data_IF_373104414920
#
_entry.id   IF_373104414920
#
_cell.length_a   1.000
_cell.length_b   1.000
_cell.length_c   1.000
_cell.angle_alpha   90.00
_cell.angle_beta   90.00
_cell.angle_gamma   90.00
#
_symmetry.space_group_name_H-M   'P 1'
#
loop_
_entity.id
_entity.type
_entity.pdbx_description
1 polymer ?
#
# COMPACT_ATOMS: atom_id res chain seq x y z
N UNK A 1 16.67 -3.52 7.56
CA UNK A 1 16.30 -2.93 6.29
C UNK A 1 16.95 -1.49 6.08
N UNK A 2 17.20 -1.07 5.20
CA UNK A 2 18.55 0.26 4.36
C UNK A 2 18.03 0.90 4.79
N UNK A 3 18.41 2.31 5.60
CA UNK A 3 17.48 3.57 5.97
C UNK A 3 16.97 4.23 5.12
N UNK A 4 17.17 3.95 3.64
CA UNK A 4 16.36 4.41 2.48
C UNK A 4 15.47 3.42 1.95
N UNK A 5 14.84 2.17 1.96
CA UNK A 5 13.78 1.65 1.90
C UNK A 5 13.01 1.09 3.05
N UNK A 6 11.43 1.83 2.73
CA UNK A 6 10.30 1.58 3.35
C UNK A 6 9.51 0.50 2.72
N UNK A 7 9.06 -0.23 3.51
CA UNK A 7 8.29 -1.57 3.01
C UNK A 7 6.51 -1.51 4.19
N UNK A 8 5.83 -1.43 3.55
CA UNK A 8 4.00 -2.09 4.37
C UNK A 8 3.47 -2.70 3.69
N UNK A 9 3.35 -3.79 4.24
CA UNK A 9 2.19 -4.81 3.70
C UNK A 9 1.13 -4.52 4.74
N UNK A 10 -0.52 -4.63 4.33
CA UNK A 10 -1.49 -4.57 4.70
C UNK A 10 -2.81 -5.91 4.26
N UNK A 11 -3.05 -6.57 5.40
CA UNK A 11 -3.70 -7.72 5.18
C UNK A 11 -5.67 -7.32 5.87
N UNK A 12 -6.31 -6.92 4.76
CA UNK A 12 -7.76 -6.45 5.26
C UNK A 12 -9.06 -7.52 4.77
N UNK A 13 -9.50 -8.11 6.28
CA UNK A 13 -10.80 -8.91 5.94
C UNK A 13 -12.18 -8.09 5.89
N UNK A 14 -13.17 -8.01 5.38
CA UNK A 14 -14.35 -7.86 5.69
C UNK A 14 -15.31 -8.62 6.07
N UNK A 15 -16.02 -8.76 6.87
CA UNK A 15 -17.33 -9.88 7.41
C UNK A 15 -18.20 -9.44 8.00
N UNK A 16 -19.61 -9.54 7.43
CA UNK A 16 -20.49 -9.53 7.75
C UNK A 16 -21.32 -10.44 9.19
N UNK A 17 -21.37 -9.43 10.01
CA UNK A 17 -21.66 -9.84 11.25
C UNK A 17 -22.78 -10.53 11.50
N UNK A 18 -23.92 -9.82 10.76
CA UNK A 18 -25.47 -10.45 10.87
C UNK A 18 -24.85 -12.29 10.62
N UNK A 19 -24.54 -12.55 9.55
CA UNK A 19 -24.37 -13.89 8.56
C UNK A 19 -23.29 -14.31 8.98
N UNK A 20 -21.97 -14.19 9.46
CA UNK A 20 -20.56 -14.55 9.78
C UNK A 20 -20.51 -15.79 8.47
N UNK A 21 -20.85 -15.88 7.54
CA UNK A 21 -21.18 -16.14 6.46
C UNK A 21 -19.27 -16.53 5.78
N UNK A 22 -18.40 -17.49 6.12
CA UNK A 22 -17.36 -17.54 6.18
C UNK A 22 -16.52 -17.50 4.60
N UNK A 23 -17.68 -17.95 3.32
CA UNK A 23 -17.63 -17.89 2.30
C UNK A 23 -17.40 -16.32 1.73
N UNK A 24 -18.16 -15.64 2.04
CA UNK A 24 -18.20 -14.19 2.15
C UNK A 24 -17.34 -13.16 2.65
N UNK A 25 -16.29 -13.51 3.01
CA UNK A 25 -15.62 -12.51 3.77
C UNK A 25 -14.51 -12.03 2.48
N UNK A 26 -15.17 -10.51 2.23
CA UNK A 26 -13.91 -10.15 1.47
C UNK A 26 -12.37 -10.00 1.46
N UNK A 27 -11.60 -9.94 0.86
CA UNK A 27 -10.09 -9.94 1.20
C UNK A 27 -9.57 -8.82 0.08
N UNK A 28 -8.95 -7.96 1.15
CA UNK A 28 -7.51 -6.71 0.50
C UNK A 28 -6.38 -7.02 0.64
N UNK A 29 -5.31 -7.13 0.12
CA UNK A 29 -4.13 -7.02 0.20
C UNK A 29 -3.70 -5.37 -0.37
N UNK A 30 -2.65 -4.76 0.20
CA UNK A 30 -2.09 -3.42 -0.02
C UNK A 30 -0.81 -3.77 0.15
N UNK A 31 0.03 -3.54 -0.98
CA UNK A 31 1.64 -3.49 -0.42
C UNK A 31 1.91 -2.14 -1.35
N UNK A 32 3.27 -1.55 -0.67
CA UNK A 32 3.88 -0.30 -1.09
C UNK A 32 5.39 -0.24 -0.36
N UNK A 33 5.96 -0.14 -1.58
CA UNK A 33 7.50 0.01 -1.43
C UNK A 33 7.91 1.37 -1.90
N UNK A 34 8.40 2.05 -0.61
CA UNK A 34 8.50 3.11 -1.12
C UNK A 34 10.00 3.08 -1.06
N UNK A 35 11.39 3.87 -1.52
CA UNK A 35 12.80 3.79 -1.87
C UNK A 35 13.11 5.70 -1.98
N UNK A 36 14.48 6.02 -1.21
CA UNK A 36 15.08 7.24 -1.83
C UNK A 36 15.74 6.72 -2.44
N UNK A 37 15.85 6.83 -4.22
CA UNK A 37 16.60 6.17 -4.74
C UNK A 37 17.66 7.45 -4.99
N UNK A 38 17.85 8.39 -4.70
CA UNK A 38 19.12 9.74 -4.86
C UNK A 38 19.04 10.64 -3.25
N UNK A 39 19.50 11.30 -2.72
CA UNK A 39 19.58 12.59 -2.15
C UNK A 39 17.88 13.25 -2.95
N UNK A 40 17.82 13.78 -3.98
CA UNK A 40 16.44 14.13 -3.86
C UNK A 40 15.43 13.85 -4.91
N UNK A 41 15.46 12.58 -5.22
CA UNK A 41 14.55 11.83 -5.33
C UNK A 41 13.97 10.60 -4.69
N UNK A 42 12.81 10.32 -4.53
CA UNK A 42 12.35 9.39 -3.81
C UNK A 42 10.70 8.58 -5.06
N UNK A 43 10.88 7.15 -4.87
CA UNK A 43 9.85 6.56 -6.12
C UNK A 43 9.33 5.46 -5.09
N UNK A 44 8.21 5.38 -5.03
CA UNK A 44 7.04 4.22 -4.45
C UNK A 44 6.52 3.86 -5.48
N UNK A 45 6.41 2.80 -5.56
CA UNK A 45 5.12 1.88 -5.64
C UNK A 45 4.32 1.28 -4.79
N UNK A 46 2.60 1.53 -5.41
CA UNK A 46 1.59 0.88 -4.76
C UNK A 46 1.52 -0.27 -5.28
N UNK A 47 0.60 -1.44 -5.02
CA UNK A 47 -0.29 -2.49 -5.28
C UNK A 47 -1.12 -2.50 -4.02
N UNK A 48 -2.28 -2.23 -4.98
CA UNK A 48 -3.86 -2.89 -4.34
C UNK A 48 -4.89 -3.93 -4.99
N UNK A 49 -4.94 -4.98 -4.22
CA UNK A 49 -5.69 -6.02 -4.44
C UNK A 49 -7.17 -6.24 -4.11
N UNK A 50 -8.11 -6.58 -4.27
CA UNK A 50 -9.66 -6.50 -3.37
C UNK A 50 -10.06 -7.95 -4.19
N UNK A 51 -10.58 -8.47 -3.55
CA UNK A 51 -11.43 -10.01 -3.82
C UNK A 51 -13.23 -9.80 -3.19
N UNK A 52 -13.83 -9.14 -3.47
CA UNK A 52 -15.35 -9.22 -2.97
C UNK A 52 -16.38 -9.60 -3.90
N UNK A 53 -16.49 -10.84 -3.21
CA UNK A 53 -17.79 -11.94 -3.71
C UNK A 53 -18.86 -10.85 -4.17
N UNK A 54 -19.63 -9.98 -3.43
CA UNK A 54 -21.10 -9.41 -4.19
C UNK A 54 -20.87 -8.15 -4.50
N UNK A 55 -19.43 -7.79 -4.82
CA UNK A 55 -19.56 -6.76 -5.97
C UNK A 55 -18.86 -7.15 -7.35
N UNK A 56 -18.44 -7.86 -7.48
CA UNK A 56 -18.23 -8.33 -8.98
C UNK A 56 -16.99 -10.03 -8.20
N UNK A 57 -17.17 -11.30 -8.77
CA UNK A 57 -16.71 -12.42 -8.92
C UNK A 57 -14.82 -12.49 -9.27
N UNK A 58 -14.85 -11.09 -9.96
CA UNK A 58 -13.40 -11.23 -10.55
C UNK A 58 -12.60 -10.37 -9.22
N UNK A 59 -10.81 -10.75 -9.33
CA UNK A 59 -10.04 -9.69 -8.92
C UNK A 59 -10.39 -8.71 -9.22
N UNK A 60 -10.21 -7.54 -8.22
CA UNK A 60 -9.89 -6.10 -8.77
C UNK A 60 -8.51 -5.66 -8.42
N UNK A 61 -7.97 -4.59 -9.21
CA UNK A 61 -6.52 -5.05 -9.00
C UNK A 61 -6.21 -3.28 -9.48
N UNK A 62 -5.42 -2.39 -8.58
CA UNK A 62 -4.89 -1.11 -9.22
C UNK A 62 -3.58 -1.20 -8.82
N UNK A 63 -2.49 -0.36 -9.43
CA UNK A 63 -0.61 0.00 -9.29
C UNK A 63 -1.14 1.48 -9.61
N UNK A 64 0.05 1.65 -8.78
CA UNK A 64 0.59 2.73 -8.71
C UNK A 64 2.22 3.03 -8.63
N UNK A 65 2.79 4.38 -9.52
CA UNK A 65 4.06 4.64 -9.38
C UNK A 65 3.80 6.10 -9.21
N UNK A 66 4.43 6.65 -8.28
CA UNK A 66 5.02 7.52 -7.69
C UNK A 66 6.37 8.06 -7.61
N UNK A 67 6.88 9.22 -8.31
CA UNK A 67 8.20 10.13 -8.27
C UNK A 67 8.25 11.35 -7.50
N UNK A 68 9.03 11.55 -6.45
CA UNK A 68 8.87 12.78 -5.34
C UNK A 68 10.13 13.38 -5.59
N UNK A 69 10.18 14.68 -5.27
CA UNK A 69 11.42 15.44 -5.34
C UNK A 69 11.50 15.35 -3.71
N UNK A 70 12.97 15.20 -2.97
CA UNK A 70 13.22 15.01 -1.97
C UNK A 70 14.10 16.52 -1.58
N UNK A 71 13.58 17.09 -0.93
CA UNK A 71 14.64 18.50 -0.27
C UNK A 71 14.94 18.54 1.60
N UNK A 72 15.93 18.59 1.68
CA UNK A 72 16.36 18.58 3.19
C UNK A 72 16.73 19.68 3.45
N UNK A 73 16.01 20.62 4.05
CA UNK A 73 16.35 21.89 5.07
C UNK A 73 17.53 21.46 5.72
N UNK A 74 18.46 21.88 6.37
CA UNK A 74 19.44 21.60 7.68
C UNK A 74 18.89 22.72 9.06
N UNK A 75 18.92 21.66 9.70
CA UNK A 75 19.31 22.60 11.28
C UNK A 75 19.72 23.49 11.16
N UNK A 76 19.29 24.67 11.33
CA UNK A 76 20.16 25.72 11.85
C UNK A 76 20.24 25.46 13.61
N UNK A 77 22.30 25.02 14.04
CA UNK A 77 22.34 25.15 14.82
C UNK A 77 22.46 26.93 15.58
N UNK A 78 21.42 26.73 16.67
CA UNK A 78 21.68 27.93 17.70
C UNK A 78 23.14 28.39 17.84
#
# INVERSE_FOLDING_TARGET
MSENIFFKARYQLYANYETLAFNAIDHRLDLILAAKVSNAISVTLAVLTIYDLDQNEKIQFSQGLDIGLVYKSGNFSE
#
